data_IF_016904268194
#
_entry.id   IF_016904268194
#
_cell.length_a   1.000
_cell.length_b   1.000
_cell.length_c   1.000
_cell.angle_alpha   90.00
_cell.angle_beta   90.00
_cell.angle_gamma   90.00
#
_symmetry.space_group_name_H-M   'P 1'
#
loop_
_entity.id
_entity.type
_entity.pdbx_description
1 polymer ?
#
# COMPACT_ATOMS: atom_id res chain seq x y z
N UNK A 1 55.68 16.32 -23.44
CA UNK A 1 54.78 16.90 -23.36
C UNK A 1 53.16 16.90 -23.99
N UNK A 2 53.51 16.96 -25.12
CA UNK A 2 52.03 16.78 -26.10
C UNK A 2 51.78 16.27 -25.70
N UNK A 3 52.51 14.18 -26.27
CA UNK A 3 51.53 13.35 -25.54
C UNK A 3 50.92 12.92 -24.41
N UNK A 4 51.34 13.46 -23.31
CA UNK A 4 50.89 13.52 -22.35
C UNK A 4 49.91 14.15 -21.99
N UNK A 5 49.64 15.41 -22.67
CA UNK A 5 48.37 16.62 -22.45
C UNK A 5 46.71 15.49 -23.57
N UNK A 6 47.80 15.08 -24.68
CA UNK A 6 46.25 14.35 -25.20
C UNK A 6 46.08 13.45 -24.31
N UNK A 7 46.90 12.34 -23.65
CA UNK A 7 45.70 11.21 -22.43
C UNK A 7 45.37 11.66 -21.69
N UNK A 8 45.69 12.80 -21.25
CA UNK A 8 45.02 13.28 -20.51
C UNK A 8 43.72 14.24 -20.36
N UNK A 9 43.22 14.45 -22.40
CA UNK A 9 42.16 15.03 -22.33
C UNK A 9 41.51 14.08 -23.41
N UNK A 10 41.95 12.34 -23.44
CA UNK A 10 41.44 11.71 -23.85
C UNK A 10 40.45 10.88 -22.21
N UNK A 11 41.61 11.10 -21.77
CA UNK A 11 41.15 10.39 -20.11
C UNK A 11 39.77 11.01 -19.52
N UNK A 12 39.86 12.28 -19.36
CA UNK A 12 38.75 13.59 -19.28
C UNK A 12 37.83 13.11 -20.35
N UNK A 13 37.72 13.42 -21.28
CA UNK A 13 36.24 12.82 -22.33
C UNK A 13 35.76 11.53 -21.93
N UNK A 14 36.17 10.65 -21.40
CA UNK A 14 36.26 8.88 -21.01
C UNK A 14 35.34 9.61 -19.76
N UNK A 15 36.02 10.25 -18.88
CA UNK A 15 35.21 10.52 -17.57
C UNK A 15 34.28 11.14 -17.36
N UNK A 16 34.09 12.16 -18.49
CA UNK A 16 33.27 13.17 -19.18
C UNK A 16 31.92 11.98 -19.18
N UNK A 17 32.22 11.23 -20.04
CA UNK A 17 31.24 10.33 -20.83
C UNK A 17 30.58 9.51 -20.12
N UNK A 18 31.12 8.82 -18.83
CA UNK A 18 30.74 7.85 -18.02
C UNK A 18 30.09 8.96 -17.11
N UNK A 19 29.96 9.79 -16.99
CA UNK A 19 29.34 11.13 -15.89
C UNK A 19 27.78 11.15 -16.88
N UNK A 20 27.77 11.24 -17.57
CA UNK A 20 26.27 11.56 -18.67
C UNK A 20 25.50 10.02 -18.85
N UNK A 21 26.39 8.92 -18.69
CA UNK A 21 26.14 7.52 -19.80
C UNK A 21 26.29 6.49 -18.81
N UNK A 22 27.01 6.89 -17.79
CA UNK A 22 27.00 5.58 -16.76
C UNK A 22 26.08 5.20 -15.42
N UNK A 23 26.05 4.31 -15.09
CA UNK A 23 25.39 3.74 -13.98
C UNK A 23 24.76 4.88 -13.09
N UNK A 24 23.63 5.61 -12.79
CA UNK A 24 23.71 7.21 -12.10
C UNK A 24 23.25 7.88 -13.19
N UNK A 25 23.31 8.20 -14.40
CA UNK A 25 23.41 9.30 -15.44
C UNK A 25 21.82 9.61 -14.92
N UNK A 26 21.48 10.80 -15.29
CA UNK A 26 20.58 12.08 -14.82
C UNK A 26 19.40 11.32 -16.04
N UNK A 27 19.69 10.40 -17.12
CA UNK A 27 18.55 9.65 -17.88
C UNK A 27 17.86 8.73 -17.02
N UNK A 28 18.58 7.89 -16.06
CA UNK A 28 18.20 6.82 -15.37
C UNK A 28 17.23 7.23 -13.73
N UNK A 29 18.03 8.62 -13.29
CA UNK A 29 16.87 9.29 -12.05
C UNK A 29 15.49 9.50 -13.11
N UNK A 30 15.23 9.91 -13.89
CA UNK A 30 14.33 10.34 -15.04
C UNK A 30 13.07 9.61 -15.19
N UNK A 31 13.37 8.29 -15.55
CA UNK A 31 13.39 7.04 -15.58
C UNK A 31 12.56 6.44 -14.60
N UNK A 32 13.36 6.01 -13.50
CA UNK A 32 13.14 5.81 -12.43
C UNK A 32 12.39 6.82 -11.51
N UNK A 33 12.40 7.99 -11.43
CA UNK A 33 11.01 8.93 -11.00
C UNK A 33 9.64 8.66 -11.55
N UNK A 34 9.90 8.59 -12.95
CA UNK A 34 8.45 8.25 -13.65
C UNK A 34 8.40 6.99 -13.04
N UNK A 35 8.63 5.96 -12.78
CA UNK A 35 8.13 4.75 -12.22
C UNK A 35 7.39 4.74 -11.16
N UNK A 36 8.37 5.60 -9.89
CA UNK A 36 7.91 5.89 -8.42
C UNK A 36 6.68 6.51 -8.72
N UNK A 37 6.57 7.78 -9.62
CA UNK A 37 5.20 8.21 -9.54
C UNK A 37 4.14 7.73 -9.99
N UNK A 38 4.08 6.92 -11.11
CA UNK A 38 3.45 5.61 -11.70
C UNK A 38 2.57 4.88 -10.31
N UNK A 39 3.33 4.10 -9.90
CA UNK A 39 3.11 3.16 -8.79
C UNK A 39 2.52 4.02 -7.61
N UNK A 40 2.96 5.49 -7.05
CA UNK A 40 2.42 6.01 -5.87
C UNK A 40 0.89 6.51 -6.03
N UNK A 41 0.70 6.75 -7.86
CA UNK A 41 -1.00 7.06 -8.37
C UNK A 41 -1.82 5.73 -8.32
N UNK A 42 -1.15 4.37 -8.28
CA UNK A 42 -1.37 3.05 -8.43
C UNK A 42 -2.16 3.32 -6.93
N UNK A 43 -0.71 2.96 -5.79
CA UNK A 43 -1.06 2.85 -4.41
C UNK A 43 -2.07 3.63 -3.79
N UNK A 44 -2.07 5.16 -3.92
CA UNK A 44 -3.63 6.05 -3.64
C UNK A 44 -4.65 5.53 -4.19
N UNK A 45 -4.73 5.05 -5.22
CA UNK A 45 -5.95 4.31 -5.22
C UNK A 45 -6.62 3.25 -5.04
N UNK A 46 -5.48 2.30 -4.71
CA UNK A 46 -6.00 1.50 -3.87
C UNK A 46 -5.81 1.15 -2.38
N UNK A 47 -5.48 2.47 -2.20
CA UNK A 47 -5.52 2.73 -0.69
C UNK A 47 -7.12 3.50 -0.44
N UNK A 48 -7.42 3.67 -0.80
CA UNK A 48 -8.77 4.51 -0.91
C UNK A 48 -9.73 3.74 -1.11
N UNK A 49 -9.83 2.55 -2.28
CA UNK A 49 -10.56 1.05 -2.52
C UNK A 49 -10.23 0.44 -0.90
N UNK A 50 -9.54 0.49 -0.43
CA UNK A 50 -8.79 -0.50 0.66
C UNK A 50 -9.82 0.05 1.96
N UNK A 51 -9.73 1.56 2.56
CA UNK A 51 -10.47 2.13 3.13
C UNK A 51 -12.03 2.38 3.08
N UNK A 52 -12.59 2.51 1.70
CA UNK A 52 -13.89 2.23 1.34
C UNK A 52 -14.25 0.21 1.93
N UNK A 53 -13.36 -0.54 1.26
CA UNK A 53 -13.93 -1.80 1.29
C UNK A 53 -13.58 -1.89 3.46
N UNK A 54 -13.09 -1.50 4.11
CA UNK A 54 -12.59 -2.05 5.49
C UNK A 54 -13.90 -0.96 6.47
N UNK A 55 -14.56 0.12 5.86
CA UNK A 55 -15.71 0.96 6.11
C UNK A 55 -17.03 -0.58 6.22
N UNK A 56 -17.18 -1.21 4.58
CA UNK A 56 -18.30 -2.11 4.58
C UNK A 56 -18.54 -3.37 5.38
N UNK A 57 -16.54 -3.61 5.31
CA UNK A 57 -16.13 -4.83 6.47
C UNK A 57 -16.78 -4.24 8.07
N UNK A 58 -16.77 -3.55 8.58
CA UNK A 58 -16.88 -2.97 9.84
C UNK A 58 -18.44 -2.48 10.21
N UNK A 59 -19.23 -2.13 8.75
CA UNK A 59 -20.95 -1.99 8.94
C UNK A 59 -21.30 -3.01 8.82
N UNK A 60 -20.91 -4.27 7.86
CA UNK A 60 -21.38 -5.81 7.88
C UNK A 60 -21.51 -6.30 9.08
N UNK A 61 -20.28 -5.89 10.23
CA UNK A 61 -19.97 -7.10 11.13
C UNK A 61 -20.80 -5.94 12.41
N UNK A 62 -21.00 -4.85 12.54
CA UNK A 62 -22.13 -3.81 13.52
C UNK A 62 -23.27 -4.52 12.80
N UNK A 63 -23.69 -4.54 12.14
CA UNK A 63 -25.09 -4.58 11.36
C UNK A 63 -25.66 -6.52 11.75
N UNK A 64 -24.56 -7.15 11.45
CA UNK A 64 -24.62 -8.50 12.08
C UNK A 64 -24.78 -8.90 13.31
N UNK A 65 -23.90 -8.17 14.15
CA UNK A 65 -24.06 -7.98 15.30
C UNK A 65 -25.13 -7.99 16.02
N UNK A 66 -25.61 -6.47 15.83
CA UNK A 66 -27.03 -5.92 16.16
C UNK A 66 -28.01 -6.78 15.61
N UNK A 67 -28.24 -6.88 14.49
CA UNK A 67 -29.53 -8.06 14.51
C UNK A 67 -29.43 -9.60 15.26
N UNK A 68 -28.00 -9.84 15.36
CA UNK A 68 -27.87 -11.34 16.47
C UNK A 68 -28.32 -10.90 18.02
N UNK A 69 -27.93 -9.84 18.75
CA UNK A 69 -28.40 -9.25 19.57
C UNK A 69 -29.61 -8.74 19.75
N UNK A 70 -30.35 -8.61 18.64
CA UNK A 70 -31.65 -8.32 18.50
C UNK A 70 -32.60 -9.38 18.48
N UNK A 71 -32.33 -10.74 18.11
CA UNK A 71 -32.74 -11.98 17.77
C UNK A 71 -32.41 -12.65 19.22
N UNK A 72 -31.24 -12.79 20.41
CA UNK A 72 -31.11 -12.84 21.46
C UNK A 72 -31.78 -12.49 22.38
N UNK A 73 -32.00 -11.12 22.34
CA UNK A 73 -32.46 -10.49 23.12
C UNK A 73 -34.56 -10.41 23.08
N UNK A 74 -34.91 -10.09 21.92
CA UNK A 74 -36.31 -9.69 22.14
C UNK A 74 -37.09 -11.44 21.24
N UNK A 75 -36.18 -12.63 21.24
CA UNK A 75 -36.78 -13.96 20.87
C UNK A 75 -36.17 -14.58 21.77
N UNK A 76 -35.38 -14.50 22.10
CA UNK A 76 -34.22 -16.03 23.04
C UNK A 76 -33.68 -16.60 22.15
N UNK A 77 -33.63 -16.18 20.82
CA UNK A 77 -32.95 -17.03 19.69
C UNK A 77 -31.68 -17.86 20.27
N UNK A 78 -30.85 -18.99 19.98
CA UNK A 78 -29.51 -19.18 20.77
C UNK A 78 -29.37 -19.78 19.33
N UNK A 79 -27.98 -20.33 19.18
CA UNK A 79 -27.21 -21.06 17.77
C UNK A 79 -27.09 -22.55 18.56
N UNK A 80 -27.18 -23.51 17.75
CA UNK A 80 -27.42 -24.90 17.87
C UNK A 80 -26.17 -25.54 18.88
N UNK A 81 -25.93 -26.08 19.96
CA UNK A 81 -24.69 -26.10 20.52
C UNK A 81 -24.56 -25.26 21.87
N UNK A 82 -25.46 -23.72 22.34
CA UNK A 82 -25.57 -23.10 23.08
C UNK A 82 -26.46 -23.29 24.09
N UNK A 83 -26.27 -22.96 25.63
CA UNK A 83 -27.77 -22.73 26.43
C UNK A 83 -28.20 -21.85 27.22
N UNK A 84 -28.80 -21.28 26.76
CA UNK A 84 -29.50 -19.79 27.61
C UNK A 84 -29.74 -20.14 28.94
N UNK A 85 -29.38 -19.08 29.96
CA UNK A 85 -29.89 -19.07 30.96
C UNK A 85 -31.05 -17.83 31.55
N UNK A 86 -32.19 -17.77 31.62
CA UNK A 86 -32.76 -16.64 32.09
C UNK A 86 -32.69 -16.52 33.84
N UNK A 87 -32.25 -15.87 34.32
CA UNK A 87 -32.44 -15.56 35.53
C UNK A 87 -33.58 -14.95 35.66
N UNK A 88 -34.26 -15.44 36.61
CA UNK A 88 -36.23 -14.69 37.04
C UNK A 88 -35.47 -14.45 38.05
N UNK A 89 -36.01 -12.96 38.64
CA UNK A 89 -35.45 -12.34 40.22
C UNK A 89 -37.04 -12.45 40.61
N UNK A 90 -37.67 -12.92 41.51
CA UNK A 90 -39.16 -13.19 42.55
C UNK A 90 -39.41 -11.76 43.08
#
# INVERSE_FOLDING_TARGET
>A
MKVLLSVLVVLFLVLQFNLWVGEGSYSQLQQLGAQVEEQKQENLTLAERNQELEGEVLDLKEGQDAIEERARSEFNMVKDGETLYIIVEE
#
